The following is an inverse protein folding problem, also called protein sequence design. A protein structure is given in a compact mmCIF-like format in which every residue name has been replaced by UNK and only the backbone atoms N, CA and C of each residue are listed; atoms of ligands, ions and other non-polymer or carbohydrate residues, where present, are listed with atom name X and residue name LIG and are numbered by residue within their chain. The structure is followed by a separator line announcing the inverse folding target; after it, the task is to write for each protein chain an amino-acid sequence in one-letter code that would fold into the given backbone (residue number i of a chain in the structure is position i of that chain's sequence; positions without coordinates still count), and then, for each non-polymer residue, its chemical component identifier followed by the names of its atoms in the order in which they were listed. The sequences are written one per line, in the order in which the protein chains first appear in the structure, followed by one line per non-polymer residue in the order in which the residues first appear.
data_IF_522185845373
#
_entry.id   IF_522185845373
#
_cell.length_a   1.000
_cell.length_b   1.000
_cell.length_c   1.000
_cell.angle_alpha   90.00
_cell.angle_beta   90.00
_cell.angle_gamma   90.00
#
_symmetry.space_group_name_H-M   'P 1'
#
loop_
_entity.id
_entity.type
_entity.pdbx_description
1 polymer ?
#
# COMPACT_ATOMS: atom_id res chain seq x y z
N UNK A 1 -13.95 25.91 16.26
CA UNK A 1 -12.96 24.28 16.09
C UNK A 1 -12.41 24.55 14.61
N UNK A 2 -11.34 25.15 14.36
CA UNK A 2 -10.80 25.16 12.92
C UNK A 2 -9.48 25.36 13.06
N UNK A 3 -8.70 23.30 12.86
CA UNK A 3 -7.67 23.14 13.24
C UNK A 3 -6.58 24.27 12.29
N UNK A 4 -5.33 24.52 13.20
CA UNK A 4 -3.76 24.94 12.41
C UNK A 4 -3.67 24.67 11.14
N UNK A 5 -3.06 25.10 10.25
CA UNK A 5 -2.21 24.89 9.02
C UNK A 5 -0.62 25.59 9.09
N UNK A 6 -0.45 25.22 9.94
CA UNK A 6 1.54 25.00 9.92
C UNK A 6 2.21 24.48 8.32
N UNK A 7 2.04 25.55 7.61
CA UNK A 7 3.32 24.95 6.64
C UNK A 7 4.46 25.76 6.02
N UNK A 8 5.00 25.75 7.24
CA UNK A 8 6.54 26.25 7.57
C UNK A 8 7.01 26.41 5.99
N UNK A 9 7.12 27.45 5.64
CA UNK A 9 7.88 27.58 4.00
C UNK A 9 8.68 28.63 4.53
N UNK A 10 10.11 28.22 4.89
CA UNK A 10 11.70 28.51 5.14
C UNK A 10 11.85 29.39 3.63
N UNK A 11 11.77 30.23 3.35
CA UNK A 11 12.40 30.95 2.31
C UNK A 11 13.73 31.81 3.15
N UNK A 12 14.82 30.97 3.17
CA UNK A 12 16.15 31.63 2.81
C UNK A 12 16.13 31.78 1.71
N UNK A 13 16.56 32.73 1.24
CA UNK A 13 16.86 33.92 -0.02
C UNK A 13 18.26 34.42 0.47
N UNK A 14 19.28 33.74 -0.62
CA UNK A 14 20.62 34.26 -1.01
C UNK A 14 21.49 33.76 -1.68
N UNK A 15 20.77 34.10 -3.22
CA UNK A 15 21.71 33.39 -4.05
C UNK A 15 22.91 34.72 -4.94
N UNK A 16 23.80 34.76 -3.95
CA UNK A 16 25.29 35.09 -4.44
C UNK A 16 26.06 34.34 -3.91
N UNK A 17 27.19 32.91 -4.94
CA UNK A 17 28.05 33.08 -3.93
C UNK A 17 29.34 33.70 -5.02
N UNK A 18 29.92 34.73 -4.18
CA UNK A 18 31.28 35.40 -4.75
C UNK A 18 32.44 34.13 -4.32
N UNK A 19 32.79 33.52 -5.71
CA UNK A 19 34.20 32.74 -5.54
C UNK A 19 35.13 33.53 -5.98
N UNK A 20 35.92 34.24 -5.11
CA UNK A 20 37.38 34.83 -5.62
C UNK A 20 38.20 34.36 -6.10
N UNK A 21 38.10 34.63 -7.48
CA UNK A 21 39.27 33.95 -8.57
C UNK A 21 39.73 34.95 -9.81
N UNK A 22 40.56 35.57 -10.11
CA UNK A 22 40.23 36.58 -11.17
C UNK A 22 40.70 35.82 -12.21
N UNK A 23 40.04 35.83 -13.35
CA UNK A 23 39.74 35.66 -15.15
C UNK A 23 39.21 34.90 -15.40
N UNK A 24 38.48 35.33 -16.14
CA UNK A 24 37.36 35.36 -17.44
C UNK A 24 36.31 33.87 -17.05
N UNK A 25 35.12 34.55 -16.48
CA UNK A 25 33.95 34.03 -16.85
C UNK A 25 33.03 33.66 -15.67
N UNK A 26 32.13 34.69 -15.54
CA UNK A 26 31.07 35.13 -14.69
C UNK A 26 29.79 34.06 -15.15
N UNK A 27 29.94 32.51 -14.32
CA UNK A 27 29.22 31.59 -14.77
C UNK A 27 28.10 31.45 -14.24
N UNK A 28 26.82 32.14 -14.46
CA UNK A 28 25.26 32.41 -14.13
C UNK A 28 24.82 31.11 -13.46
N UNK A 29 24.74 30.28 -12.69
CA UNK A 29 23.63 29.40 -12.29
C UNK A 29 22.35 29.28 -12.00
N UNK A 30 21.51 29.11 -12.75
CA UNK A 30 19.84 29.32 -12.62
C UNK A 30 19.13 28.26 -12.18
N UNK A 31 19.36 28.05 -10.51
CA UNK A 31 18.46 27.46 -10.02
C UNK A 31 16.97 27.55 -10.62
N UNK A 32 16.36 26.66 -10.94
CA UNK A 32 14.78 26.73 -11.39
C UNK A 32 14.39 25.84 -10.38
N UNK A 33 13.18 26.34 -9.41
CA UNK A 33 12.45 25.66 -8.18
C UNK A 33 11.63 24.71 -9.18
N UNK A 34 11.95 23.44 -9.35
CA UNK A 34 11.22 22.26 -9.87
C UNK A 34 10.16 22.63 -9.64
N UNK A 35 8.96 22.17 -10.21
CA UNK A 35 7.46 22.42 -9.16
C UNK A 35 7.40 21.13 -9.10
N UNK A 36 6.68 20.56 -7.84
CA UNK A 36 6.51 19.33 -7.68
C UNK A 36 5.40 18.95 -8.17
N UNK A 37 5.54 17.77 -9.48
CA UNK A 37 4.88 17.36 -10.25
C UNK A 37 3.51 16.30 -9.15
N UNK A 38 2.88 17.30 -8.76
CA UNK A 38 1.40 16.67 -7.95
C UNK A 38 0.89 15.57 -8.76
N UNK A 39 1.09 13.87 -8.45
CA UNK A 39 0.48 13.31 -8.98
C UNK A 39 -1.30 13.50 -8.80
N UNK A 40 -1.67 14.03 -9.98
CA UNK A 40 -3.43 14.49 -10.43
C UNK A 40 -3.70 13.61 -10.68
N UNK A 41 -3.21 12.62 -11.61
CA UNK A 41 -4.28 11.47 -11.82
C UNK A 41 -4.15 9.96 -11.65
N UNK A 42 -3.35 9.80 -10.25
CA UNK A 42 -3.96 8.39 -9.47
C UNK A 42 -5.67 8.56 -9.76
N UNK A 43 -6.16 7.41 -10.02
CA UNK A 43 -7.04 6.65 -10.26
C UNK A 43 -7.44 5.97 -9.03
N UNK A 44 -8.94 7.31 -8.54
CA UNK A 44 -9.45 6.96 -7.81
C UNK A 44 -9.98 5.41 -7.82
N UNK A 45 -9.20 4.24 -7.26
CA UNK A 45 -10.15 3.14 -6.71
C UNK A 45 -11.36 2.93 -5.73
N UNK A 46 -12.63 2.86 -6.26
CA UNK A 46 -14.31 2.41 -5.43
C UNK A 46 -13.61 1.44 -4.68
N UNK A 47 -13.94 1.81 -3.07
CA UNK A 47 -13.99 1.18 -2.15
C UNK A 47 -14.78 -0.10 -2.83
N UNK A 48 -13.87 -1.39 -2.32
CA UNK A 48 -14.42 -3.17 -2.69
C UNK A 48 -14.60 -3.54 -1.43
N UNK A 49 -15.91 -3.91 -0.85
CA UNK A 49 -16.03 -5.41 0.05
C UNK A 49 -15.85 -6.22 -0.10
N UNK A 50 -15.41 -7.35 0.55
CA UNK A 50 -15.56 -8.72 0.22
C UNK A 50 -15.96 -9.43 1.06
N UNK A 51 -16.94 -10.60 0.39
CA UNK A 51 -17.91 -11.21 1.11
C UNK A 51 -17.95 -12.56 0.83
N UNK A 52 -17.67 -13.54 1.32
CA UNK A 52 -17.22 -15.53 1.16
C UNK A 52 -18.44 -15.93 2.40
N UNK A 53 -19.26 -16.58 1.38
CA UNK A 53 -20.27 -17.23 2.04
C UNK A 53 -20.11 -19.08 1.79
N UNK A 54 -20.35 -19.93 3.34
CA UNK A 54 -20.48 -21.54 3.24
C UNK A 54 -19.17 -21.77 2.16
N UNK A 55 -17.57 -21.77 2.62
CA UNK A 55 -16.44 -21.56 1.76
C UNK A 55 -16.14 -23.10 2.08
N UNK A 56 -15.82 -23.94 1.24
CA UNK A 56 -15.54 -25.52 1.68
C UNK A 56 -14.47 -25.58 0.98
N UNK A 57 -13.26 -26.01 1.60
CA UNK A 57 -11.78 -26.31 0.92
C UNK A 57 -11.20 -27.77 1.33
N UNK A 58 -11.30 -28.42 0.13
CA UNK A 58 -10.38 -29.68 0.46
C UNK A 58 -9.35 -30.19 -0.65
N UNK A 59 -8.15 -30.85 0.38
CA UNK A 59 -7.28 -30.86 -0.65
C UNK A 59 -6.82 -32.54 -0.95
N UNK A 60 -6.24 -33.08 -1.74
CA UNK A 60 -6.18 -34.57 -1.82
C UNK A 60 -4.49 -34.57 -0.82
N UNK A 61 -4.58 -35.42 -0.25
CA UNK A 61 -2.79 -35.82 0.39
C UNK A 61 -2.89 -37.04 0.32
N UNK A 62 -2.02 -36.76 -0.49
CA UNK A 62 -0.27 -38.34 -1.03
C UNK A 62 -1.18 -39.66 -1.74
N UNK A 63 -0.56 -40.47 -1.97
CA UNK A 63 -0.40 -41.70 -2.77
C UNK A 63 -2.36 -42.15 -2.40
N UNK A 64 -2.81 -42.12 -1.67
CA UNK A 64 -3.90 -43.34 -0.63
C UNK A 64 -5.26 -42.84 -1.51
N UNK A 65 -5.63 -41.55 -2.23
CA UNK A 65 -6.47 -40.71 -2.48
C UNK A 65 -7.42 -40.60 -1.30
N UNK A 66 -6.74 -39.80 -0.27
CA UNK A 66 -7.41 -39.09 1.03
C UNK A 66 -7.79 -38.08 1.12
N UNK A 67 -9.26 -37.50 1.35
CA UNK A 67 -9.15 -35.88 0.84
C UNK A 67 -9.42 -35.79 2.14
N UNK A 68 -8.66 -34.32 2.52
CA UNK A 68 -8.62 -33.61 3.65
C UNK A 68 -9.17 -32.27 3.41
N UNK A 69 -10.80 -31.76 4.59
CA UNK A 69 -11.01 -30.59 4.37
C UNK A 69 -10.01 -29.91 5.24
N UNK A 70 -9.76 -28.59 4.97
CA UNK A 70 -9.14 -27.79 5.12
C UNK A 70 -10.15 -26.77 5.84
N UNK A 71 -10.96 -26.42 5.30
CA UNK A 71 -12.12 -24.87 5.55
C UNK A 71 -13.56 -25.60 5.31
N UNK A 72 -14.13 -25.68 6.58
CA UNK A 72 -15.48 -26.18 6.67
C UNK A 72 -16.57 -24.88 6.41
N UNK A 73 -17.61 -24.89 5.64
CA UNK A 73 -18.31 -23.81 5.58
C UNK A 73 -18.18 -22.36 6.62
N UNK A 74 -17.09 -21.85 5.93
CA UNK A 74 -16.41 -20.64 6.35
C UNK A 74 -17.14 -19.25 5.96
N UNK A 75 -18.16 -18.28 6.22
CA UNK A 75 -18.62 -17.23 6.07
C UNK A 75 -17.90 -15.92 6.48
N UNK A 76 -17.91 -15.00 6.01
CA UNK A 76 -17.41 -13.65 6.27
C UNK A 76 -17.08 -12.59 5.47
N UNK A 77 -17.29 -11.01 6.02
CA UNK A 77 -17.42 -9.78 5.28
C UNK A 77 -16.26 -9.39 5.70
N UNK A 78 -15.19 -8.51 4.94
CA UNK A 78 -14.32 -7.73 4.98
C UNK A 78 -14.80 -6.40 4.04
N UNK A 79 -14.47 -5.48 4.75
CA UNK A 79 -14.83 -4.39 4.61
C UNK A 79 -13.57 -3.02 4.66
N UNK A 80 -14.09 -2.56 3.29
CA UNK A 80 -12.86 -1.48 2.53
C UNK A 80 -12.77 -0.09 3.50
N UNK A 81 -11.59 -0.12 4.20
CA UNK A 81 -11.08 0.79 4.94
C UNK A 81 -11.03 0.44 6.40
N UNK A 82 -11.57 -0.96 6.63
CA UNK A 82 -10.97 -1.96 8.19
C UNK A 82 -9.67 -2.42 7.98
N UNK A 83 -9.34 -2.44 9.28
CA UNK A 83 -8.01 -3.74 9.19
C UNK A 83 -8.90 -4.74 10.04
N UNK A 84 -9.13 -5.81 9.50
CA UNK A 84 -9.66 -7.18 9.78
C UNK A 84 -8.27 -8.14 9.86
N UNK A 85 -8.59 -9.20 10.73
CA UNK A 85 -7.13 -10.04 11.85
C UNK A 85 -7.72 -11.49 11.34
N UNK A 86 -7.40 -12.10 10.96
CA UNK A 86 -7.70 -13.65 10.89
C UNK A 86 -6.66 -14.54 11.70
N UNK A 87 -6.97 -14.64 13.31
CA UNK A 87 -6.55 -15.72 14.02
C UNK A 87 -6.95 -16.99 14.56
N UNK A 88 -6.00 -18.16 14.69
CA UNK A 88 -6.30 -19.07 15.44
C UNK A 88 -4.82 -20.00 15.31
N UNK A 89 -5.01 -21.19 16.13
CA UNK A 89 -3.92 -22.13 15.59
C UNK A 89 -2.97 -22.19 14.63
N UNK A 90 -1.56 -22.56 15.09
CA UNK A 90 -0.75 -23.55 13.65
C UNK A 90 -2.15 -24.66 13.28
N UNK A 91 -2.27 -24.31 11.38
CA UNK A 91 -2.58 -25.79 10.98
C UNK A 91 -4.35 -25.47 10.53
N UNK A 92 -4.75 -23.82 11.23
CA UNK A 92 -6.08 -24.33 11.54
C UNK A 92 -6.79 -23.90 9.61
N UNK A 93 -5.53 -23.41 8.68
CA UNK A 93 -5.80 -22.84 7.37
C UNK A 93 -6.22 -21.82 7.18
N UNK A 94 -5.63 -20.57 7.98
CA UNK A 94 -5.73 -19.76 7.59
C UNK A 94 -5.24 -18.96 6.89
N UNK A 95 -4.13 -19.40 6.40
CA UNK A 95 -3.27 -18.55 4.79
C UNK A 95 -4.03 -19.63 3.79
N UNK A 96 -4.45 -20.60 4.59
CA UNK A 96 -5.63 -21.35 2.89
C UNK A 96 -6.44 -20.45 2.35
N UNK A 97 -7.54 -19.87 3.70
CA UNK A 97 -8.38 -18.88 3.47
C UNK A 97 -7.72 -17.56 2.48
N UNK A 98 -7.09 -17.20 3.42
CA UNK A 98 -6.41 -16.03 2.36
C UNK A 98 -5.68 -16.21 1.21
N UNK A 99 -5.42 -17.58 0.62
CA UNK A 99 -5.19 -17.77 -0.73
C UNK A 99 -5.90 -18.24 -1.52
N UNK A 100 -7.38 -18.32 -1.02
CA UNK A 100 -8.06 -18.64 -1.67
C UNK A 100 -8.92 -17.42 -2.19
N UNK A 101 -9.15 -16.85 -1.10
CA UNK A 101 -9.74 -15.31 -1.19
C UNK A 101 -8.80 -14.14 -1.85
N UNK A 102 -7.49 -14.53 -1.70
CA UNK A 102 -6.40 -13.75 -2.89
C UNK A 102 -6.85 -14.49 -4.68
N UNK A 103 -7.38 -15.25 -4.78
CA UNK A 103 -7.47 -16.18 -6.02
C UNK A 103 -5.80 -16.71 -6.60
N UNK A 104 -5.05 -17.06 -5.53
CA UNK A 104 -3.83 -17.38 -5.42
C UNK A 104 -4.26 -19.30 -5.55
N UNK A 105 -3.64 -19.91 -6.42
CA UNK A 105 -4.15 -21.67 -6.87
C UNK A 105 -2.40 -21.25 -7.32
#
# INVERSE_FOLDING_TARGET
MTEANESSSCSVTNNLLDTDNRKNGAVRVQIVPSQPKTLSHLPTRPAVDLAFHNLTYRVKEGRRNNVKTILKEVSGRLRSGELTAIMGPSGAGKSTLLNILTGYK
#
